data_IF_777809211174
#
_entry.id   IF_777809211174
#
_cell.length_a   1.000
_cell.length_b   1.000
_cell.length_c   1.000
_cell.angle_alpha   90.00
_cell.angle_beta   90.00
_cell.angle_gamma   90.00
#
_symmetry.space_group_name_H-M   'P 1'
#
loop_
_entity.id
_entity.type
_entity.pdbx_description
1 polymer ?
#
# COMPACT_ATOMS: atom_id res chain seq x y z
N UNK A 1 15.32 22.16 -8.17
CA UNK A 1 14.95 20.97 -9.63
C UNK A 1 15.52 20.00 -8.12
N UNK A 2 14.40 18.83 -8.24
CA UNK A 2 14.37 17.88 -7.43
C UNK A 2 15.66 16.80 -7.53
N UNK A 3 16.66 17.20 -7.06
CA UNK A 3 17.75 15.96 -7.63
C UNK A 3 17.13 14.66 -7.18
N UNK A 4 16.35 14.76 -5.85
CA UNK A 4 16.20 13.28 -5.18
C UNK A 4 15.53 11.84 -6.45
N UNK A 5 14.37 12.96 -7.07
CA UNK A 5 13.75 11.87 -8.81
C UNK A 5 14.68 11.38 -9.38
N UNK A 6 16.23 12.21 -9.71
CA UNK A 6 16.79 11.41 -10.43
C UNK A 6 17.83 11.07 -10.15
N UNK A 7 17.89 10.77 -8.73
CA UNK A 7 19.11 10.04 -7.49
C UNK A 7 19.01 8.36 -7.65
N UNK A 8 19.61 7.29 -7.96
CA UNK A 8 19.77 6.52 -7.96
C UNK A 8 19.29 5.52 -6.89
N UNK A 9 18.87 6.32 -5.88
CA UNK A 9 18.11 5.39 -4.53
C UNK A 9 16.92 5.67 -4.94
N UNK A 10 15.80 6.60 -5.63
CA UNK A 10 14.64 6.74 -6.23
C UNK A 10 14.44 5.75 -7.38
N UNK A 11 15.45 5.79 -8.32
CA UNK A 11 15.02 4.71 -9.18
C UNK A 11 15.43 3.49 -8.82
N UNK A 12 16.13 2.63 -8.38
CA UNK A 12 15.91 1.20 -7.57
C UNK A 12 14.64 0.95 -6.67
N UNK A 13 13.99 2.41 -5.91
CA UNK A 13 12.94 1.82 -5.58
C UNK A 13 11.73 1.96 -6.49
N UNK A 14 11.75 2.32 -7.48
CA UNK A 14 10.95 2.70 -8.24
C UNK A 14 10.46 1.63 -9.22
N UNK A 15 11.75 1.48 -9.46
CA UNK A 15 11.90 -0.16 -10.09
C UNK A 15 11.40 -1.95 -9.15
N UNK A 16 12.01 -1.58 -8.03
CA UNK A 16 11.61 -2.55 -6.72
C UNK A 16 10.02 -2.67 -6.86
N UNK A 17 9.29 -1.28 -7.09
CA UNK A 17 7.69 -1.23 -6.85
C UNK A 17 6.78 -1.38 -8.59
N UNK A 18 7.88 -1.39 -9.20
CA UNK A 18 7.45 -1.18 -10.37
C UNK A 18 6.48 -0.54 -11.15
N UNK A 19 7.18 1.15 -10.78
CA UNK A 19 6.28 2.50 -10.81
C UNK A 19 6.45 2.44 -12.94
N UNK A 20 5.71 3.43 -12.94
CA UNK A 20 5.56 3.42 -14.15
C UNK A 20 5.93 5.11 -14.19
N UNK A 21 6.81 5.71 -14.18
CA UNK A 21 6.81 7.36 -14.67
C UNK A 21 6.37 7.67 -16.23
N UNK A 22 5.77 8.38 -15.78
CA UNK A 22 4.20 9.26 -17.36
C UNK A 22 3.13 8.82 -17.35
N UNK A 23 3.10 8.95 -18.95
CA UNK A 23 1.55 8.56 -18.92
C UNK A 23 1.43 6.95 -18.92
N UNK A 24 0.31 5.94 -18.77
CA UNK A 24 0.47 4.49 -19.35
C UNK A 24 0.47 4.14 -20.59
N UNK A 25 0.97 2.82 -20.44
CA UNK A 25 1.65 2.50 -22.44
C UNK A 25 0.53 2.40 -23.12
N UNK A 26 0.55 2.81 -24.21
CA UNK A 26 -0.29 2.70 -25.61
C UNK A 26 -0.80 1.45 -25.01
N UNK A 27 -2.12 1.09 -25.49
CA UNK A 27 -2.82 0.05 -25.62
C UNK A 27 -3.27 -0.64 -24.31
N UNK A 28 -3.14 -0.54 -23.24
CA UNK A 28 -3.13 -0.37 -21.77
C UNK A 28 -4.57 -1.11 -22.14
N UNK A 29 -4.79 -2.58 -21.53
CA UNK A 29 -6.51 -3.50 -21.50
C UNK A 29 -7.58 -2.21 -20.59
N UNK A 30 -6.80 -1.47 -19.57
CA UNK A 30 -7.67 -1.25 -18.36
C UNK A 30 -6.61 0.68 -18.00
N UNK A 31 -7.34 1.49 -18.40
CA UNK A 31 -6.57 2.38 -17.31
C UNK A 31 -7.75 2.71 -16.65
N UNK A 32 -7.23 3.90 -14.88
CA UNK A 32 -8.28 4.53 -14.34
C UNK A 32 -7.09 5.58 -13.74
N UNK A 33 -7.98 6.74 -13.50
CA UNK A 33 -6.97 7.69 -12.77
C UNK A 33 -7.25 7.35 -11.18
N UNK A 34 -6.32 7.62 -10.34
CA UNK A 34 -6.78 7.67 -9.29
C UNK A 34 -7.93 8.55 -8.19
N UNK A 35 -7.75 9.69 -9.09
CA UNK A 35 -9.34 10.44 -8.94
C UNK A 35 -10.55 9.45 -9.02
N UNK A 36 -10.72 9.23 -10.51
CA UNK A 36 -11.55 8.65 -10.54
C UNK A 36 -12.10 7.53 -9.66
N UNK A 37 -10.82 7.09 -9.06
CA UNK A 37 -11.06 5.48 -8.07
C UNK A 37 -11.86 6.39 -7.00
N UNK A 38 -11.84 7.64 -6.61
CA UNK A 38 -12.20 7.96 -5.65
C UNK A 38 -13.84 8.07 -5.74
N UNK A 39 -13.99 7.99 -7.16
CA UNK A 39 -15.80 8.14 -7.17
C UNK A 39 -16.08 7.19 -7.38
N UNK A 40 -17.50 6.55 -6.27
CA UNK A 40 -17.89 5.22 -6.14
C UNK A 40 -18.29 4.56 -7.11
N UNK A 41 -18.97 5.31 -8.24
CA UNK A 41 -19.29 4.93 -9.34
C UNK A 41 -18.31 4.11 -10.23
N UNK A 42 -17.33 5.00 -10.57
CA UNK A 42 -16.21 4.80 -11.59
C UNK A 42 -14.85 3.65 -10.51
N UNK A 43 -15.28 3.37 -9.11
CA UNK A 43 -14.17 2.69 -8.28
C UNK A 43 -15.32 1.07 -8.81
N UNK A 44 -16.86 1.47 -8.44
CA UNK A 44 -17.86 0.20 -8.74
C UNK A 44 -17.62 -0.73 -10.29
N UNK A 45 -17.18 0.43 -11.26
CA UNK A 45 -16.92 -0.25 -12.02
C UNK A 45 -15.68 -0.65 -12.91
N UNK A 46 -14.56 -0.15 -12.33
CA UNK A 46 -13.18 -0.99 -11.81
C UNK A 46 -13.47 -2.12 -11.30
N UNK A 47 -14.14 -1.78 -10.16
CA UNK A 47 -13.39 -3.93 -9.33
C UNK A 47 -14.82 -4.40 -9.64
N UNK A 48 -16.02 -3.94 -10.66
CA UNK A 48 -16.63 -5.01 -11.02
C UNK A 48 -15.86 -5.72 -12.27
N UNK A 49 -15.28 -4.56 -13.09
CA UNK A 49 -14.39 -5.24 -14.31
C UNK A 49 -13.23 -6.04 -13.31
N UNK A 50 -12.37 -5.54 -13.00
CA UNK A 50 -11.02 -6.06 -12.37
C UNK A 50 -11.66 -7.62 -11.61
N UNK A 51 -12.92 -7.84 -11.05
CA UNK A 51 -12.99 -9.11 -10.51
C UNK A 51 -13.32 -9.98 -11.92
N UNK A 52 -13.59 -9.81 -12.96
CA UNK A 52 -13.92 -10.71 -14.03
C UNK A 52 -12.07 -11.13 -14.47
N UNK A 53 -11.38 -10.14 -14.67
CA UNK A 53 -9.87 -10.04 -15.16
C UNK A 53 -9.45 -10.69 -14.53
N UNK A 54 -9.34 -10.31 -12.69
CA UNK A 54 -8.34 -11.45 -12.32
C UNK A 54 -8.65 -12.50 -11.74
N UNK A 55 -9.98 -13.17 -12.02
CA UNK A 55 -10.92 -14.61 -11.72
C UNK A 55 -11.30 -14.20 -10.01
N UNK A 56 -11.62 -13.25 -9.46
CA UNK A 56 -12.46 -12.90 -8.12
C UNK A 56 -13.66 -14.00 -8.37
N UNK A 57 -14.17 -14.39 -7.34
CA UNK A 57 -15.39 -14.97 -7.36
C UNK A 57 -16.46 -13.87 -6.97
N UNK A 58 -16.15 -12.57 -6.23
CA UNK A 58 -17.19 -11.92 -5.68
C UNK A 58 -16.43 -10.09 -5.95
N UNK A 59 -17.21 -9.32 -5.39
CA UNK A 59 -16.75 -7.78 -5.55
C UNK A 59 -16.00 -7.92 -4.16
N UNK A 60 -16.24 -8.98 -3.02
CA UNK A 60 -15.60 -8.64 -2.15
C UNK A 60 -14.00 -9.16 -1.89
N UNK A 61 -13.72 -9.96 -2.52
CA UNK A 61 -12.06 -10.64 -2.75
C UNK A 61 -11.63 -9.55 -3.67
N UNK A 62 -12.42 -9.01 -5.00
CA UNK A 62 -11.75 -8.07 -5.47
C UNK A 62 -11.27 -6.60 -5.19
N UNK A 63 -12.24 -6.10 -4.34
CA UNK A 63 -12.04 -4.91 -3.25
C UNK A 63 -10.53 -5.35 -2.51
N UNK A 64 -10.50 -6.28 -1.63
CA UNK A 64 -9.91 -6.88 -0.88
C UNK A 64 -8.24 -6.98 -1.62
N UNK A 65 -8.28 -7.58 -2.64
CA UNK A 65 -7.61 -7.50 -3.44
C UNK A 65 -6.63 -6.59 -3.81
N UNK A 66 -7.63 -5.81 -4.22
CA UNK A 66 -7.28 -4.05 -5.31
C UNK A 66 -6.31 -3.27 -4.09
N UNK A 67 -7.31 -3.48 -2.58
CA UNK A 67 -6.58 -2.47 -1.55
C UNK A 67 -5.29 -3.08 -1.32
N UNK A 68 -4.82 -4.46 -1.25
CA UNK A 68 -3.74 -5.11 -1.11
C UNK A 68 -2.46 -4.50 -2.26
N UNK A 69 -2.90 -4.60 -3.57
CA UNK A 69 -1.99 -4.01 -4.65
C UNK A 69 -1.68 -2.08 -4.74
N UNK A 70 -2.42 -2.03 -3.96
CA UNK A 70 -2.82 -0.26 -3.49
C UNK A 70 -1.85 -0.47 -2.57
N UNK A 71 -1.82 -1.16 -1.57
CA UNK A 71 -0.60 -1.23 -0.43
C UNK A 71 0.73 -0.97 -0.78
N UNK A 72 0.76 -2.20 -1.81
CA UNK A 72 2.00 -1.91 -2.51
C UNK A 72 2.59 -0.59 -3.80
N UNK A 73 1.45 -0.70 -4.43
CA UNK A 73 2.52 -0.13 -5.33
C UNK A 73 1.97 1.42 -5.08
N UNK A 74 1.67 1.91 -4.19
CA UNK A 74 1.30 3.41 -3.58
C UNK A 74 2.24 3.62 -2.30
N UNK A 75 0.77 2.98 -1.26
CA UNK A 75 1.58 3.52 -0.09
C UNK A 75 3.38 2.84 0.11
N UNK A 76 3.29 1.74 0.13
CA UNK A 76 4.50 1.38 0.37
C UNK A 76 5.64 2.38 -0.17
N UNK A 77 6.01 2.52 -1.18
CA UNK A 77 7.07 3.20 -1.83
C UNK A 77 7.16 4.92 -1.13
N UNK A 78 6.16 5.45 -1.00
CA UNK A 78 5.66 6.70 -0.48
C UNK A 78 6.40 6.60 0.78
N UNK A 79 6.60 5.86 1.60
CA UNK A 79 6.60 5.13 3.02
C UNK A 79 8.11 5.24 3.01
N UNK A 80 8.72 4.13 1.83
CA UNK A 80 9.90 4.25 1.89
C UNK A 80 10.72 4.96 1.83
N UNK A 81 10.16 6.55 0.80
CA UNK A 81 10.86 8.02 0.15
C UNK A 81 10.86 8.31 1.43
N UNK A 82 9.81 8.45 2.56
CA UNK A 82 9.78 8.92 4.05
C UNK A 82 10.89 8.74 4.78
N UNK A 83 10.60 7.35 4.75
CA UNK A 83 11.20 7.06 6.14
C UNK A 83 13.50 6.61 5.83
N UNK A 84 13.22 5.88 4.82
CA UNK A 84 14.55 5.35 4.00
C UNK A 84 15.52 6.73 3.48
N UNK A 85 14.60 7.47 2.74
CA UNK A 85 15.80 8.31 1.72
C UNK A 85 15.36 10.07 2.41
N UNK A 86 14.53 9.68 3.93
CA UNK A 86 14.01 11.47 3.91
C UNK A 86 13.44 12.00 3.06
N UNK A 87 12.74 11.77 2.31
CA UNK A 87 11.65 12.90 1.44
C UNK A 87 10.41 12.32 0.79
N UNK A 88 9.60 13.30 1.32
CA UNK A 88 7.93 13.34 0.65
C UNK A 88 8.13 13.19 -1.24
N UNK A 89 7.24 12.51 -1.28
CA UNK A 89 7.17 11.96 -2.70
C UNK A 89 5.65 12.14 -3.06
N UNK A 90 5.01 13.62 -3.71
CA UNK A 90 4.01 13.74 -3.88
C UNK A 90 3.31 13.62 -5.36
N UNK A 91 2.18 13.48 -5.81
CA UNK A 91 2.02 12.98 -7.48
C UNK A 91 0.36 13.84 -7.03
N UNK A 92 -0.75 14.41 -8.53
CA UNK A 92 -1.56 14.53 -8.22
C UNK A 92 -2.50 13.37 -8.67
N UNK A 93 -3.53 13.23 -8.31
CA UNK A 93 -4.38 11.81 -8.33
C UNK A 93 -5.11 11.90 -9.97
N UNK A 94 -5.54 12.74 -10.62
CA UNK A 94 -5.93 12.93 -11.97
C UNK A 94 -5.10 12.91 -12.88
N UNK A 95 -3.48 12.76 -12.85
CA UNK A 95 -2.78 12.32 -13.89
C UNK A 95 -1.91 10.89 -13.33
N UNK A 96 -2.59 10.71 -12.27
CA UNK A 96 -1.69 8.94 -11.80
C UNK A 96 -2.85 8.23 -12.17
N UNK A 97 -2.27 6.84 -12.59
CA UNK A 97 -3.43 5.52 -13.06
C UNK A 97 -2.86 4.60 -12.59
N UNK A 98 -4.15 3.85 -12.22
CA UNK A 98 -3.83 2.78 -11.86
C UNK A 98 -3.87 1.71 -13.95
N UNK A 99 -3.02 1.06 -14.20
CA UNK A 99 -2.97 0.52 -15.96
C UNK A 99 -2.34 -1.08 -15.95
N UNK A 100 -3.39 -1.84 -16.76
CA UNK A 100 -3.09 -3.13 -16.80
C UNK A 100 -2.29 -3.19 -17.97
N UNK A 101 -1.27 -3.78 -18.59
CA UNK A 101 -0.72 -3.99 -19.80
C UNK A 101 -1.48 -5.12 -20.84
N UNK A 102 -1.22 -4.62 -21.98
CA UNK A 102 -1.68 -6.02 -23.17
C UNK A 102 -1.04 -6.85 -23.59
N UNK A 103 0.22 -7.14 -22.66
CA UNK A 103 0.68 -8.51 -23.35
C UNK A 103 1.83 -8.79 -21.91
N UNK A 104 1.85 -10.66 -22.12
CA UNK A 104 2.70 -10.47 -20.26
C UNK A 104 4.17 -10.33 -20.74
N UNK A 105 4.73 -10.03 -22.05
CA UNK A 105 6.00 -10.06 -22.62
C UNK A 105 7.14 -9.13 -21.91
N UNK A 106 6.80 -8.41 -20.84
CA UNK A 106 8.14 -7.71 -19.58
C UNK A 106 7.39 -7.17 -18.42
N UNK A 107 6.63 -7.32 -17.52
CA UNK A 107 6.32 -7.22 -16.33
C UNK A 107 5.72 -8.59 -15.51
N UNK A 108 5.97 -9.68 -15.56
CA UNK A 108 5.94 -10.91 -14.57
C UNK A 108 4.50 -10.93 -14.66
N UNK A 109 4.06 -12.34 -15.13
CA UNK A 109 2.89 -12.93 -15.05
C UNK A 109 1.51 -12.22 -13.81
N UNK A 110 1.32 -10.97 -13.70
CA UNK A 110 0.35 -10.71 -13.18
C UNK A 110 -0.85 -9.97 -13.66
N UNK A 111 -1.74 -10.11 -13.31
CA UNK A 111 -3.40 -9.53 -13.96
C UNK A 111 -3.76 -8.37 -13.01
N UNK A 112 -2.82 -8.19 -11.73
CA UNK A 112 -3.17 -6.87 -11.31
C UNK A 112 -2.58 -5.65 -11.83
N UNK A 113 -3.30 -4.37 -11.55
CA UNK A 113 -2.69 -3.52 -12.22
C UNK A 113 -1.47 -2.72 -11.70
N UNK A 114 -0.92 -2.11 -12.83
CA UNK A 114 0.85 -1.29 -12.05
C UNK A 114 0.07 -0.05 -12.03
N UNK A 115 1.25 0.91 -11.57
CA UNK A 115 1.45 2.17 -11.48
C UNK A 115 1.55 3.01 -12.15
N UNK A 116 1.17 4.02 -12.96
CA UNK A 116 1.77 4.77 -13.93
C UNK A 116 1.89 6.63 -12.90
N UNK A 117 2.60 7.46 -12.69
CA UNK A 117 2.72 8.30 -11.82
C UNK A 117 3.21 9.42 -12.85
N UNK A 118 2.23 10.78 -13.52
CA UNK A 118 2.61 12.13 -14.11
C UNK A 118 2.60 12.82 -12.91
N UNK A 119 3.78 14.06 -13.02
CA UNK A 119 3.50 15.41 -12.56
C UNK A 119 4.16 14.88 -10.87
N UNK A 120 5.05 13.92 -10.98
CA UNK A 120 5.83 13.54 -9.49
C UNK A 120 6.67 14.80 -8.80
N UNK A 121 6.61 15.10 -7.91
CA UNK A 121 7.40 16.14 -6.69
C UNK A 121 7.91 15.51 -5.63
N UNK A 122 9.00 15.98 -5.64
CA UNK A 122 9.93 15.70 -4.17
C UNK A 122 9.98 16.92 -3.32
N UNK A 123 10.02 16.92 -2.10
CA UNK A 123 10.78 17.30 -0.82
C UNK A 123 11.47 16.91 -0.31
N UNK A 124 12.44 17.80 0.76
CA UNK A 124 13.32 17.38 1.42
C UNK A 124 12.39 17.56 3.11
N UNK A 125 12.41 16.89 4.24
CA UNK A 125 11.78 17.69 5.56
C UNK A 125 12.50 19.18 5.62
N UNK A 126 11.51 20.11 6.57
CA UNK A 126 12.03 21.17 7.02
C UNK A 126 12.82 20.60 8.16
N UNK A 127 13.30 21.96 8.91
CA UNK A 127 14.20 21.52 10.30
C UNK A 127 13.13 20.30 11.61
N UNK A 128 11.87 20.92 11.25
CA UNK A 128 11.23 20.26 12.19
C UNK A 128 10.77 18.74 11.34
N UNK A 129 11.49 18.22 11.62
CA UNK A 129 10.90 16.43 11.02
C UNK A 129 9.31 16.05 11.59
N UNK A 130 9.36 16.21 12.71
CA UNK A 130 8.26 15.23 13.69
C UNK A 130 6.85 16.31 12.77
N UNK A 131 6.92 17.57 12.66
CA UNK A 131 5.81 18.14 12.23
C UNK A 131 5.68 17.56 10.52
N UNK A 132 6.78 17.73 10.10
CA UNK A 132 6.53 17.39 8.57
C UNK A 132 5.98 15.86 8.61
N UNK A 133 6.53 14.81 9.23
CA UNK A 133 6.05 13.61 9.17
C UNK A 133 4.33 13.80 9.93
N UNK A 134 3.70 14.49 10.34
CA UNK A 134 2.44 14.09 10.80
C UNK A 134 1.82 14.50 9.20
N UNK A 135 2.08 15.77 8.42
CA UNK A 135 1.56 16.18 7.50
C UNK A 135 1.57 15.38 6.22
N UNK A 136 2.87 14.52 6.41
CA UNK A 136 2.92 13.65 4.90
C UNK A 136 2.05 12.13 5.79
N UNK A 137 2.05 12.16 6.65
CA UNK A 137 1.03 10.91 6.86
C UNK A 137 -0.57 11.33 6.71
N UNK A 138 -1.13 12.37 7.50
CA UNK A 138 -2.35 12.78 7.22
C UNK A 138 -2.64 12.94 5.94
N UNK A 139 -1.95 13.37 4.98
CA UNK A 139 -2.27 13.67 3.27
C UNK A 139 -2.22 12.56 2.87
N UNK A 140 -1.19 11.52 3.34
CA UNK A 140 -1.25 10.12 2.45
C UNK A 140 -2.32 8.97 2.79
N UNK A 141 -2.35 9.50 4.08
CA UNK A 141 -3.78 8.48 4.63
C UNK A 141 -4.89 8.94 4.45
N UNK A 142 -5.29 9.84 5.84
CA UNK A 142 -6.44 10.67 5.84
C UNK A 142 -6.93 11.42 5.00
N UNK A 143 -6.25 12.09 3.97
CA UNK A 143 -7.00 12.84 3.11
C UNK A 143 -6.84 11.81 1.50
N UNK A 144 -5.79 10.99 1.47
CA UNK A 144 -6.06 9.95 0.00
C UNK A 144 -6.57 8.45 0.50
N UNK A 145 -5.98 7.41 1.27
CA UNK A 145 -6.03 6.59 1.46
C UNK A 145 -7.28 6.64 1.95
N UNK A 146 -7.64 6.33 2.95
CA UNK A 146 -8.82 6.22 3.94
C UNK A 146 -10.32 6.22 3.19
N UNK A 147 -11.12 7.05 2.45
CA UNK A 147 -11.55 7.84 1.66
C UNK A 147 -11.65 6.79 0.57
N UNK A 148 -10.64 6.27 0.10
CA UNK A 148 -10.46 4.95 -1.19
C UNK A 148 -11.37 3.87 -0.53
N UNK A 149 -10.50 3.37 1.20
CA UNK A 149 -10.43 2.47 1.11
C UNK A 149 -12.24 2.13 1.85
N UNK A 150 -12.90 3.56 2.58
CA UNK A 150 -14.20 3.21 2.84
C UNK A 150 -15.40 3.05 1.67
N UNK A 151 -14.34 3.38 0.21
CA UNK A 151 -15.28 2.96 -0.85
C UNK A 151 -15.05 1.70 -1.18
N UNK A 152 -13.93 1.21 -1.42
CA UNK A 152 -13.93 0.10 -1.33
C UNK A 152 -14.92 -1.32 -0.76
N UNK A 153 -14.81 -0.63 1.00
CA UNK A 153 -15.66 -1.11 1.81
C UNK A 153 -16.81 -1.60 1.22
N UNK A 154 -17.54 -0.20 0.97
CA UNK A 154 -19.06 -0.23 0.23
C UNK A 154 -19.19 -1.12 -0.62
N UNK A 155 -18.44 -1.01 -1.91
CA UNK A 155 -18.88 -1.93 -2.86
C UNK A 155 -18.35 -3.25 -2.52
N UNK A 156 -17.55 -3.11 -1.93
CA UNK A 156 -16.69 -4.73 -1.96
C UNK A 156 -17.56 -5.42 -0.42
N UNK A 157 -18.81 -4.86 0.23
CA UNK A 157 -18.92 -5.23 1.36
C UNK A 157 -17.82 -6.06 2.20
N UNK A 158 -16.50 -5.29 2.52
CA UNK A 158 -15.31 -5.81 2.90
C UNK A 158 -15.64 -4.83 4.05
N UNK A 159 -15.18 -5.62 5.62
CA UNK A 159 -14.83 -4.83 6.54
C UNK A 159 -13.44 -4.17 6.23
N UNK A 160 -13.54 -2.57 7.03
CA UNK A 160 -12.31 -1.57 6.49
C UNK A 160 -11.14 -1.97 7.60
N UNK A 161 -11.40 -2.97 8.12
CA UNK A 161 -10.64 -3.96 9.06
C UNK A 161 -9.56 -4.95 8.24
N UNK A 162 -9.96 -5.37 7.40
CA UNK A 162 -9.70 -6.34 6.50
C UNK A 162 -8.51 -5.03 5.39
N UNK A 163 -8.80 -4.09 5.34
CA UNK A 163 -8.40 -3.50 4.34
C UNK A 163 -7.16 -2.74 4.92
N UNK A 164 -7.25 -2.35 5.97
CA UNK A 164 -6.20 -1.73 6.65
C UNK A 164 -5.16 -2.71 7.07
N UNK A 165 -5.68 -3.17 7.34
CA UNK A 165 -4.39 -4.93 7.41
C UNK A 165 -3.96 -5.14 6.22
N UNK A 166 -4.51 -5.31 4.96
CA UNK A 166 -3.83 -5.82 3.78
C UNK A 166 -2.88 -4.43 3.31
N UNK A 167 -2.99 -3.52 4.03
CA UNK A 167 -2.11 -1.96 4.08
C UNK A 167 -0.84 -2.61 4.78
N UNK A 168 -1.36 -2.90 6.00
CA UNK A 168 -0.15 -3.32 7.28
C UNK A 168 0.71 -4.16 6.70
N UNK A 169 0.30 -5.31 6.01
CA UNK A 169 0.82 -6.78 5.31
C UNK A 169 1.94 -5.99 4.32
N UNK A 170 1.89 -5.05 3.23
CA UNK A 170 2.22 -4.04 2.80
C UNK A 170 3.65 -3.12 2.91
N UNK A 171 3.03 -2.61 4.25
CA UNK A 171 4.48 -1.40 5.03
C UNK A 171 5.01 -1.94 6.25
N UNK A 172 4.46 -3.37 7.12
CA UNK A 172 5.24 -3.88 8.30
C UNK A 172 6.63 -4.88 7.24
N UNK A 173 6.96 -5.12 6.06
CA UNK A 173 8.19 -5.08 5.92
C UNK A 173 9.22 -5.01 5.87
N UNK A 174 8.69 -3.25 5.47
CA UNK A 174 9.71 -2.09 5.22
C UNK A 174 10.57 -1.47 6.50
N UNK A 175 9.34 -2.00 8.06
CA UNK A 175 10.23 -1.71 9.52
C UNK A 175 10.71 -3.13 10.24
N UNK A 176 10.53 -3.99 9.44
CA UNK A 176 11.75 -4.83 9.78
C UNK A 176 13.39 -5.06 9.28
N UNK A 177 14.36 -4.31 9.75
CA UNK A 177 15.52 -4.23 10.12
C UNK A 177 16.31 -5.20 9.26
N UNK A 178 16.51 -4.47 8.46
CA UNK A 178 17.85 -5.48 7.74
C UNK A 178 19.20 -5.74 8.94
N UNK A 179 19.92 -6.80 8.64
CA UNK A 179 21.63 -6.70 9.38
C UNK A 179 22.32 -5.39 9.32
N UNK A 180 22.13 -4.77 7.93
CA UNK A 180 22.75 -3.59 7.14
C UNK A 180 22.28 -2.43 7.80
N UNK A 181 21.47 -2.11 8.78
CA UNK A 181 20.73 -0.60 8.82
C UNK A 181 21.69 -0.52 10.10
N UNK A 182 22.50 0.33 10.05
CA UNK A 182 22.97 1.17 11.40
C UNK A 182 22.87 2.39 12.12
N UNK A 183 23.05 2.54 13.24
CA UNK A 183 23.21 4.34 13.51
C UNK A 183 21.72 4.84 13.10
N UNK A 184 21.88 6.37 12.78
CA UNK A 184 20.60 7.06 12.56
C UNK A 184 19.66 6.58 11.84
N UNK A 185 19.86 5.54 10.61
CA UNK A 185 19.38 5.03 9.84
C UNK A 185 18.18 4.25 10.46
N UNK A 186 18.47 3.49 11.20
CA UNK A 186 17.66 2.46 11.86
C UNK A 186 16.80 3.14 13.33
N UNK A 187 17.17 3.82 13.75
CA UNK A 187 17.18 4.87 14.57
C UNK A 187 15.36 5.26 13.92
N UNK A 188 15.72 6.03 13.05
CA UNK A 188 14.43 7.05 12.55
C UNK A 188 13.69 5.56 11.68
N UNK A 189 13.83 4.35 11.27
CA UNK A 189 13.01 3.52 10.92
C UNK A 189 12.03 3.09 12.15
N UNK A 190 12.96 2.83 13.35
CA UNK A 190 12.11 2.19 14.60
C UNK A 190 11.27 3.89 15.22
N UNK A 191 11.74 5.09 15.09
CA UNK A 191 11.09 6.25 15.06
C UNK A 191 10.10 6.13 14.54
N UNK A 192 9.91 5.84 13.20
CA UNK A 192 8.49 6.57 12.03
C UNK A 192 7.99 4.96 11.99
N UNK A 193 8.14 3.63 12.57
CA UNK A 193 7.02 2.84 12.24
C UNK A 193 6.41 2.80 13.80
N UNK A 194 6.59 3.24 15.01
CA UNK A 194 6.43 3.19 16.48
C UNK A 194 5.24 4.81 16.13
N UNK A 195 5.33 5.88 15.39
CA UNK A 195 4.77 6.80 14.69
C UNK A 195 3.84 6.73 14.18
N UNK A 196 3.74 5.89 13.28
CA UNK A 196 2.99 5.25 12.16
C UNK A 196 1.59 4.02 13.19
N UNK A 197 2.45 3.39 14.02
CA UNK A 197 1.64 2.30 14.78
C UNK A 197 0.74 2.77 16.31
N UNK A 198 1.64 3.67 16.59
CA UNK A 198 1.42 4.01 18.23
C UNK A 198 0.99 4.95 18.92
N UNK A 199 1.91 5.98 18.16
CA UNK A 199 2.21 7.54 18.69
C UNK A 199 1.11 8.28 17.77
N UNK A 200 0.87 7.71 16.36
CA UNK A 200 -0.20 8.68 15.73
C UNK A 200 -1.29 8.70 15.87
N UNK A 201 -2.42 9.91 16.15
CA UNK A 201 -3.79 9.90 16.67
C UNK A 201 -4.35 9.15 15.39
N UNK A 202 -5.81 8.66 15.68
CA UNK A 202 -6.47 8.51 14.70
C UNK A 202 -6.95 8.90 13.15
N UNK A 203 -6.57 10.57 13.81
CA UNK A 203 -6.96 11.64 12.97
C UNK A 203 -6.46 11.75 11.91
N UNK A 204 -4.71 11.05 12.26
CA UNK A 204 -3.96 11.21 10.85
C UNK A 204 -4.43 9.88 9.57
N UNK A 205 -5.50 9.50 10.17
CA UNK A 205 -5.76 7.96 9.23
C UNK A 205 -6.96 8.17 9.30
N UNK A 206 -7.79 9.04 9.24
CA UNK A 206 -9.15 9.05 9.16
C UNK A 206 -10.86 8.73 9.79
N UNK A 207 -9.48 7.97 10.93
CA UNK A 207 -10.23 7.41 11.69
C UNK A 207 -10.50 7.90 13.33
N UNK A 208 -11.22 7.16 13.96
CA UNK A 208 -11.29 7.56 15.47
C UNK A 208 -10.33 7.02 16.40
N UNK A 209 -9.75 5.93 15.79
CA UNK A 209 -8.63 5.36 16.88
C UNK A 209 -7.34 4.92 15.08
N UNK A 210 -6.34 4.97 16.14
CA UNK A 210 -5.15 4.12 14.89
C UNK A 210 -5.21 3.11 13.99
N UNK A 211 -5.68 2.58 13.06
CA UNK A 211 -5.65 1.64 12.34
C UNK A 211 -4.93 0.12 12.75
N UNK A 212 -3.85 0.88 12.07
CA UNK A 212 -2.59 0.17 12.80
C UNK A 212 -2.14 -0.30 14.10
N UNK A 213 -2.90 0.38 15.02
CA UNK A 213 -1.94 -0.01 16.57
C UNK A 213 -2.97 -1.45 17.05
N UNK A 214 -3.85 -2.13 16.16
CA UNK A 214 -4.02 -3.57 16.76
C UNK A 214 -3.54 -4.56 15.76
N UNK A 215 -2.62 -4.27 14.62
CA UNK A 215 -1.75 -5.36 14.24
C UNK A 215 -0.24 -5.28 14.37
N UNK A 216 -0.10 -4.24 15.83
CA UNK A 216 1.33 -4.65 16.07
C UNK A 216 1.33 -5.18 18.10
N UNK A 217 2.33 -5.42 18.10
CA UNK A 217 2.53 -5.94 19.27
C UNK A 217 4.18 -5.30 20.07
N UNK A 218 4.32 -5.91 21.41
CA UNK A 218 5.56 -5.16 21.44
C UNK A 218 6.72 -5.77 21.56
N UNK A 219 7.90 -5.81 21.41
CA UNK A 219 9.02 -6.87 21.27
C UNK A 219 10.28 -5.29 21.91
N UNK A 220 10.96 -5.95 23.27
CA UNK A 220 11.68 -4.93 24.00
C UNK A 220 11.09 -3.61 23.80
N UNK A 221 10.25 -2.83 24.03
CA UNK A 221 9.77 -1.74 23.92
C UNK A 221 9.49 -1.45 22.63
N UNK A 222 9.66 -1.64 21.59
CA UNK A 222 9.65 -0.95 20.41
C UNK A 222 8.03 -2.04 19.99
N UNK A 223 7.22 -1.18 18.67
CA UNK A 223 6.13 -1.70 18.46
C UNK A 223 7.02 -2.61 17.00
N UNK A 224 6.34 -4.12 16.80
CA UNK A 224 6.76 -5.07 15.72
C UNK A 224 5.40 -5.36 14.83
N UNK A 225 5.60 -5.55 14.46
CA UNK A 225 4.29 -6.29 13.33
C UNK A 225 3.64 -7.42 13.50
N UNK A 226 2.63 -7.77 14.22
CA UNK A 226 2.29 -9.22 14.12
C UNK A 226 2.88 -10.01 12.89
N UNK A 227 3.14 -11.87 13.69
CA UNK A 227 3.77 -12.92 12.76
C UNK A 227 2.63 -13.21 12.11
N UNK A 228 1.33 -13.10 12.78
CA UNK A 228 -0.26 -13.72 12.20
C UNK A 228 -0.82 -12.71 11.69
N UNK A 229 -1.92 -13.07 10.65
CA UNK A 229 -2.86 -11.73 10.28
C UNK A 229 -3.74 -12.20 11.09
N UNK A 230 -4.35 -11.09 11.30
CA UNK A 230 -5.82 -11.19 12.55
C UNK A 230 -6.92 -11.37 11.40
N UNK A 231 -6.87 -10.40 10.55
CA UNK A 231 -8.21 -10.93 9.42
C UNK A 231 -7.62 -11.84 7.85
N UNK A 232 -8.42 -12.50 7.31
CA UNK A 232 -7.76 -13.24 6.03
C UNK A 232 -8.68 -11.79 4.77
N UNK A 233 -7.88 -11.66 4.36
CA UNK A 233 -7.70 -11.34 3.21
C UNK A 233 -8.73 -11.85 1.44
N UNK A 234 -8.96 -13.42 1.85
CA UNK A 234 -9.77 -13.88 0.77
C UNK A 234 -9.12 -14.23 -0.53
N UNK A 235 -7.76 -14.07 -0.04
CA UNK A 235 -7.24 -14.67 -1.54
C UNK A 235 -6.85 -16.13 -1.72
N UNK A 236 -7.31 -17.27 -0.62
CA UNK A 236 -7.22 -18.21 -0.62
C UNK A 236 -8.61 -18.53 -1.83
N UNK A 237 -9.86 -17.96 -1.72
CA UNK A 237 -11.09 -17.75 -2.40
C UNK A 237 -10.88 -17.43 -3.72
N UNK A 238 -9.22 -17.63 -4.51
CA UNK A 238 -8.89 -16.62 -5.68
C UNK A 238 -8.13 -17.73 -6.05
N UNK A 239 -7.09 -18.49 -5.30
CA UNK A 239 -5.72 -19.15 -5.90
C UNK A 239 -5.70 -20.65 -5.29
N UNK A 240 -6.92 -21.03 -4.36
CA UNK A 240 -6.91 -22.32 -3.62
C UNK A 240 -6.02 -22.56 -2.64
N UNK A 241 -5.05 -21.33 -2.33
CA UNK A 241 -4.10 -22.06 -1.26
C UNK A 241 -3.92 -20.20 0.19
N UNK A 242 -3.86 -20.78 1.02
CA UNK A 242 -3.50 -19.62 1.66
C UNK A 242 -2.65 -18.55 2.09
N UNK A 243 -2.41 -17.85 2.39
CA UNK A 243 -1.20 -16.80 2.16
C UNK A 243 -0.06 -17.58 3.45
N UNK A 244 0.77 -17.06 3.73
CA UNK A 244 2.00 -17.64 4.86
C UNK A 244 1.38 -17.17 5.88
N UNK A 245 0.98 -16.16 6.28
CA UNK A 245 0.30 -15.49 7.80
C UNK A 245 -1.26 -15.49 7.96
N UNK A 246 -1.86 -16.47 7.08
CA UNK A 246 -3.38 -16.55 7.26
C UNK A 246 -4.22 -16.84 8.15
N UNK A 247 -5.25 -16.16 8.95
CA UNK A 247 -5.71 -16.73 10.12
C UNK A 247 -6.44 -17.72 10.27
N UNK A 248 -6.81 -18.26 8.94
CA UNK A 248 -7.77 -19.76 8.83
C UNK A 248 -6.62 -21.13 8.89
N UNK A 249 -5.11 -20.70 8.75
CA UNK A 249 -4.43 -21.98 8.90
C UNK A 249 -4.55 -22.42 10.52
N UNK A 250 -4.69 -23.73 10.32
CA UNK A 250 -4.62 -24.34 11.56
C UNK A 250 -3.99 -25.50 11.21
N UNK A 251 -3.67 -26.39 12.12
CA UNK A 251 -2.30 -27.88 11.61
C UNK A 251 -3.39 -28.48 10.71
N UNK A 252 -4.52 -28.73 10.14
CA UNK A 252 -4.82 -29.14 9.61
C UNK A 252 -4.31 -28.74 7.52
N UNK A 253 -4.23 -27.46 7.50
CA UNK A 253 -4.01 -26.87 6.19
C UNK A 253 -2.74 -26.32 6.30
N UNK A 254 -2.36 -26.78 6.69
CA UNK A 254 -0.73 -26.32 7.03
C UNK A 254 0.33 -26.75 5.51
N UNK A 255 -0.10 -28.08 4.95
CA UNK A 255 -0.12 -28.90 3.53
C UNK A 255 -0.47 -27.59 2.37
N UNK A 256 -1.25 -26.62 2.74
CA UNK A 256 -1.59 -25.78 1.28
C UNK A 256 -1.31 -24.52 1.35
N UNK A 257 -0.18 -24.40 2.35
CA UNK A 257 0.60 -22.91 2.51
C UNK A 257 1.39 -22.77 0.89
N UNK A 258 0.99 -21.60 0.37
CA UNK A 258 1.70 -20.54 -0.72
C UNK A 258 3.02 -20.00 0.06
#
# INVERSE_FOLDING_TARGET
MDNYLSSASWREMAEEYSLWLGEPPKGSVRTIALSQLHEEAACREYVSWLKGYIGAPDMQVAASMLAKRIGYLWIAPLLTAMTFHNQEVFFPLDRSFLYHPAFPDSTGDTHFPFLALNGLRAASPPEDREAWREEVVEELFAARLAPLLETLAAIGPVSIAVLWENIMVRIAPLYSPGADEFGQERQRIQEDFAFLTRVAPGQLFGARRNPFTRYTENNDKAPVAKTKRITCCFYYRMSGEYCRKCPKIDNENESQLK
#
